data_IF_940684689102
#
_entry.id   IF_940684689102
#
_cell.length_a   1.000
_cell.length_b   1.000
_cell.length_c   1.000
_cell.angle_alpha   90.00
_cell.angle_beta   90.00
_cell.angle_gamma   90.00
#
_symmetry.space_group_name_H-M   'P 1'
#
loop_
_entity.id
_entity.type
_entity.pdbx_description
1 polymer ?
#
# COMPACT_ATOMS: atom_id res chain seq x y z
N UNK A 1 15.85 16.17 1.00
CA UNK A 1 14.53 16.37 2.04
C UNK A 1 14.12 15.59 2.08
N UNK A 2 13.80 14.59 2.95
CA UNK A 2 12.63 13.21 2.80
C UNK A 2 11.24 14.34 3.38
N UNK A 3 10.68 14.31 2.88
CA UNK A 3 9.23 15.00 3.12
C UNK A 3 7.89 13.42 3.40
N UNK A 4 8.13 13.02 4.42
CA UNK A 4 6.62 12.57 5.49
C UNK A 4 5.90 13.08 5.92
N UNK A 5 4.54 12.54 4.93
CA UNK A 5 3.72 12.83 5.71
C UNK A 5 2.79 11.90 6.78
N UNK A 6 3.32 11.27 7.44
CA UNK A 6 2.06 10.87 8.89
C UNK A 6 1.33 11.47 9.06
N UNK A 7 -0.13 10.81 8.95
CA UNK A 7 -1.12 10.97 9.67
C UNK A 7 -2.00 9.91 10.42
N UNK A 8 -2.72 9.90 11.29
CA UNK A 8 -3.53 9.43 12.24
C UNK A 8 -4.87 10.40 12.37
N UNK A 9 -5.53 9.30 11.79
CA UNK A 9 -7.66 9.48 12.16
C UNK A 9 -7.95 8.99 13.00
N UNK A 10 -8.11 9.74 14.49
CA UNK A 10 -8.60 9.01 15.50
C UNK A 10 -10.04 9.37 15.68
N UNK A 11 -10.62 9.88 14.56
CA UNK A 11 -12.26 9.72 14.68
C UNK A 11 -13.05 8.57 14.82
N UNK A 12 -12.42 7.70 13.75
CA UNK A 12 -13.31 6.32 13.49
C UNK A 12 -13.21 5.17 13.88
N UNK A 13 -11.83 5.11 15.01
CA UNK A 13 -12.12 3.38 15.69
C UNK A 13 -11.23 3.78 16.82
N UNK A 14 -11.89 2.79 17.86
CA UNK A 14 -11.26 2.38 18.85
C UNK A 14 -10.18 1.84 19.24
N UNK A 15 -8.74 2.25 18.53
CA UNK A 15 -7.07 1.13 18.70
C UNK A 15 -6.87 0.68 20.38
N UNK A 16 -7.90 1.32 21.35
CA UNK A 16 -7.32 0.90 22.69
C UNK A 16 -8.39 -0.58 22.83
N UNK A 17 -8.85 -0.82 22.03
CA UNK A 17 -9.86 -2.26 22.25
C UNK A 17 -9.16 -3.37 21.65
N UNK A 18 -7.86 -3.14 21.08
CA UNK A 18 -7.73 -4.26 19.78
C UNK A 18 -5.79 -4.85 20.66
N UNK A 19 -5.62 -5.89 20.67
CA UNK A 19 -4.53 -6.75 21.47
C UNK A 19 -3.11 -5.40 21.37
N UNK A 20 -1.99 -5.81 21.65
CA UNK A 20 -1.18 -4.87 21.69
C UNK A 20 0.05 -5.45 20.54
N UNK A 21 0.70 -4.50 19.91
CA UNK A 21 1.35 -5.19 18.61
C UNK A 21 1.42 -3.64 17.80
N UNK A 22 2.61 -3.84 16.63
CA UNK A 22 3.36 -2.55 15.98
C UNK A 22 1.76 -1.61 15.63
N UNK A 23 1.49 -2.35 15.04
CA UNK A 23 -0.29 -1.49 14.46
C UNK A 23 -0.35 0.16 15.30
N UNK A 24 -0.07 0.04 16.98
CA UNK A 24 -0.84 1.00 17.26
C UNK A 24 0.28 1.96 17.49
N UNK A 25 1.23 2.06 17.20
CA UNK A 25 2.64 2.88 17.02
C UNK A 25 2.53 3.85 15.64
N UNK A 26 2.09 2.92 14.97
CA UNK A 26 1.79 3.46 13.36
C UNK A 26 1.12 4.66 13.08
N UNK A 27 1.26 5.05 12.14
CA UNK A 27 0.28 6.21 11.77
C UNK A 27 -0.95 4.86 10.79
N UNK A 28 -2.08 5.85 10.21
CA UNK A 28 -2.80 5.37 9.83
C UNK A 28 -2.69 5.90 7.74
N UNK A 29 -1.84 6.65 7.40
CA UNK A 29 -0.93 6.98 6.08
C UNK A 29 -0.10 7.68 6.17
N UNK A 30 1.12 6.96 5.66
CA UNK A 30 1.92 7.62 5.18
C UNK A 30 2.43 7.88 3.22
N UNK A 31 3.22 8.72 3.16
CA UNK A 31 3.53 9.67 2.14
C UNK A 31 4.70 10.00 1.66
N UNK A 32 5.82 9.29 1.14
CA UNK A 32 7.16 9.95 0.75
C UNK A 32 7.16 9.67 -0.75
N UNK A 33 8.71 9.88 -1.25
CA UNK A 33 8.85 9.48 -2.72
C UNK A 33 10.06 8.29 -2.06
N UNK A 34 9.73 7.39 -3.62
CA UNK A 34 10.88 6.22 -3.98
C UNK A 34 11.92 6.76 -4.06
N UNK A 35 13.38 6.56 -3.47
CA UNK A 35 14.66 7.22 -3.48
C UNK A 35 15.14 7.12 -4.25
N UNK A 36 15.30 5.73 -5.57
CA UNK A 36 15.80 5.97 -6.81
C UNK A 36 15.21 6.16 -7.58
N UNK A 37 13.28 5.96 -7.84
CA UNK A 37 12.76 6.19 -8.97
C UNK A 37 12.38 7.92 -8.85
N UNK A 38 12.28 8.64 -7.78
CA UNK A 38 11.58 9.55 -7.11
C UNK A 38 10.18 9.44 -7.87
N UNK A 39 9.62 8.40 -7.95
CA UNK A 39 8.09 8.09 -7.93
C UNK A 39 7.21 8.15 -6.22
N UNK A 40 5.98 9.14 -6.67
CA UNK A 40 5.36 9.45 -5.37
C UNK A 40 4.93 7.88 -4.83
N UNK A 41 4.68 7.46 -3.86
CA UNK A 41 4.26 6.36 -2.75
C UNK A 41 3.79 6.75 -1.71
N UNK A 42 2.47 6.19 -1.51
CA UNK A 42 1.43 6.18 -0.37
C UNK A 42 1.02 4.82 0.22
N UNK A 43 1.20 4.48 1.82
CA UNK A 43 0.54 3.70 2.35
C UNK A 43 -0.84 4.25 2.92
N UNK A 44 -1.48 3.08 2.77
CA UNK A 44 -3.17 3.43 3.45
C UNK A 44 -3.55 2.75 4.68
N UNK A 45 -3.67 2.51 5.77
CA UNK A 45 -4.31 2.02 6.61
C UNK A 45 -5.93 1.27 5.92
N UNK A 46 -6.31 0.61 6.06
CA UNK A 46 -7.40 -0.34 5.92
C UNK A 46 -7.95 -0.37 7.54
N UNK A 47 -8.61 0.51 8.39
CA UNK A 47 -9.19 0.76 9.43
C UNK A 47 -10.96 -0.48 9.43
N UNK A 48 -11.39 -0.54 8.68
CA UNK A 48 -12.89 -0.78 8.30
C UNK A 48 -12.63 -2.31 7.88
N UNK A 49 -11.57 -2.83 6.80
CA UNK A 49 -11.63 -4.55 7.15
C UNK A 49 -10.72 -5.16 7.74
N UNK A 50 -9.94 -4.89 8.81
CA UNK A 50 -9.38 -5.71 9.95
C UNK A 50 -7.83 -5.07 9.34
N UNK A 51 -7.44 -3.96 9.91
CA UNK A 51 -6.38 -3.36 10.82
C UNK A 51 -4.72 -3.59 9.37
N UNK A 52 -5.11 -3.43 8.46
CA UNK A 52 -3.92 -3.92 7.70
C UNK A 52 -3.25 -3.04 6.36
N UNK A 53 -2.63 -3.02 5.97
CA UNK A 53 -2.06 -1.95 5.29
C UNK A 53 -2.10 -1.95 3.94
N UNK A 54 -2.31 -1.08 2.95
CA UNK A 54 -2.27 -0.92 1.68
C UNK A 54 -0.98 0.06 0.99
N UNK A 55 -0.42 -0.72 -0.02
CA UNK A 55 1.07 0.25 -0.50
C UNK A 55 -0.13 0.45 -2.07
N UNK A 56 0.85 2.10 -2.43
CA UNK A 56 0.56 2.28 -3.51
C UNK A 56 1.35 3.08 -4.11
N UNK A 57 1.67 3.27 -5.72
CA UNK A 57 2.81 3.87 -6.53
C UNK A 57 1.98 4.83 -7.72
N UNK A 58 2.32 6.18 -7.49
CA UNK A 58 1.74 6.82 -8.78
C UNK A 58 2.40 6.64 -9.57
N UNK A 59 1.92 6.78 -10.72
CA UNK A 59 2.61 6.54 -12.21
C UNK A 59 1.48 7.27 -13.27
N UNK A 60 1.99 7.19 -14.26
CA UNK A 60 1.36 8.86 -15.30
C UNK A 60 1.02 6.90 -16.67
N UNK A 61 -0.29 7.28 -16.49
CA UNK A 61 -1.00 6.32 -17.19
C UNK A 61 -0.44 6.26 -19.19
N UNK A 62 0.02 7.61 -19.42
CA UNK A 62 0.48 7.38 -20.91
C UNK A 62 1.29 6.68 -21.25
N UNK A 63 2.23 6.85 -19.86
CA UNK A 63 3.28 5.60 -20.37
C UNK A 63 3.22 3.93 -19.90
N UNK A 64 2.32 3.51 -18.89
CA UNK A 64 2.30 2.53 -18.77
C UNK A 64 0.74 1.94 -19.46
N UNK A 65 0.41 0.87 -19.57
CA UNK A 65 -0.85 0.27 -19.56
C UNK A 65 -0.92 -1.31 -18.70
N UNK A 66 -2.05 -1.19 -17.44
CA UNK A 66 -1.70 -2.06 -16.55
C UNK A 66 -2.23 -3.80 -16.77
N UNK A 67 -3.05 -3.16 -17.79
CA UNK A 67 -4.21 -4.32 -18.19
C UNK A 67 -3.54 -5.24 -19.18
N UNK A 68 -2.29 -4.65 -19.96
CA UNK A 68 -1.29 -5.41 -20.92
C UNK A 68 -0.37 -5.86 -20.10
N UNK A 69 0.43 -5.52 -18.92
CA UNK A 69 1.85 -6.05 -18.05
C UNK A 69 1.58 -6.39 -17.07
N UNK A 70 0.13 -6.33 -16.14
CA UNK A 70 -0.12 -6.88 -15.22
C UNK A 70 0.76 -7.74 -14.63
N UNK A 71 0.94 -9.31 -15.44
CA UNK A 71 2.09 -9.94 -15.45
C UNK A 71 3.30 -9.83 -15.01
N UNK A 72 3.96 -8.75 -15.62
CA UNK A 72 4.95 -8.68 -15.41
C UNK A 72 5.47 -7.45 -14.09
N UNK A 73 4.81 -7.39 -13.06
CA UNK A 73 4.38 -6.60 -11.74
C UNK A 73 4.50 -8.06 -10.71
N UNK A 74 5.44 -8.02 -9.78
CA UNK A 74 5.28 -8.59 -9.00
C UNK A 74 5.54 -7.87 -7.65
N UNK A 75 4.48 -7.94 -6.59
CA UNK A 75 4.11 -7.82 -5.05
C UNK A 75 3.73 -8.27 -4.47
N UNK A 76 3.71 -8.34 -3.04
CA UNK A 76 3.02 -9.01 -2.57
C UNK A 76 1.40 -8.83 -2.12
N UNK A 77 0.62 -10.45 -2.66
CA UNK A 77 -0.09 -10.28 -3.17
C UNK A 77 -0.94 -10.08 -4.52
N UNK A 78 0.14 -9.91 -5.10
CA UNK A 78 -0.15 -8.74 -6.30
C UNK A 78 -0.82 -7.47 -6.38
N UNK A 79 -1.00 -7.08 -7.76
CA UNK A 79 -1.64 -5.98 -7.83
C UNK A 79 -3.13 -6.35 -7.55
N UNK A 80 -3.78 -5.17 -6.31
CA UNK A 80 -5.09 -5.07 -6.15
C UNK A 80 -5.94 -3.71 -6.44
N UNK A 81 -5.00 -2.91 -7.34
CA UNK A 81 -5.48 -1.28 -7.40
C UNK A 81 -5.32 -1.06 -8.67
N UNK A 82 -5.72 -0.80 -9.93
CA UNK A 82 -5.03 0.33 -10.83
C UNK A 82 -6.76 1.88 -10.83
N UNK A 83 -5.78 2.77 -10.63
CA UNK A 83 -6.94 3.89 -11.02
C UNK A 83 -6.94 4.88 -10.38
N UNK A 84 -7.41 5.83 -10.72
CA UNK A 84 -7.49 7.30 -10.08
C UNK A 84 -7.92 7.54 -8.29
N UNK A 85 -7.28 8.13 -7.79
CA UNK A 85 -7.69 7.74 -6.35
C UNK A 85 -7.88 9.51 -5.25
N UNK A 86 -8.83 9.21 -4.91
CA UNK A 86 -9.22 10.72 -4.15
C UNK A 86 -8.76 10.72 -2.76
N UNK A 87 -7.21 10.67 -2.35
CA UNK A 87 -7.19 10.57 -1.25
C UNK A 87 -7.12 12.23 -0.65
N UNK A 88 -7.36 12.30 0.45
CA UNK A 88 -7.83 14.26 1.19
C UNK A 88 -6.54 14.76 1.15
N UNK A 89 -6.85 15.65 0.26
CA UNK A 89 -6.09 16.81 -0.28
C UNK A 89 -5.17 17.47 0.81
N UNK A 90 -5.34 17.51 2.23
CA UNK A 90 -4.54 18.08 3.33
C UNK A 90 -3.21 17.05 3.36
N UNK A 91 -3.05 15.53 2.83
CA UNK A 91 -2.46 14.32 2.74
C UNK A 91 -1.06 14.70 2.05
N UNK A 92 -1.93 14.71 0.67
CA UNK A 92 -1.37 14.80 -0.42
C UNK A 92 -0.57 16.36 -1.04
N UNK A 93 1.01 16.18 -1.68
CA UNK A 93 0.85 17.66 -2.60
C UNK A 93 -0.13 17.85 -3.38
N UNK A 94 -0.41 18.95 -3.98
CA UNK A 94 -1.11 19.01 -5.00
C UNK A 94 -0.93 18.53 -6.30
N UNK A 95 0.71 18.92 -6.64
CA UNK A 95 1.00 17.99 -7.79
C UNK A 95 0.96 16.53 -8.22
N UNK A 96 0.16 15.36 -6.93
CA UNK A 96 0.31 14.02 -7.12
C UNK A 96 -1.31 14.34 -6.98
N UNK A 97 -2.56 15.16 -6.88
CA UNK A 97 -3.70 14.70 -6.26
C UNK A 97 -4.20 14.34 -7.49
N UNK A 98 -3.72 14.47 -8.64
CA UNK A 98 -4.85 14.11 -9.87
C UNK A 98 -3.71 12.56 -10.57
N UNK A 99 -3.18 12.25 -9.82
CA UNK A 99 -2.32 11.05 -10.45
C UNK A 99 -3.23 9.58 -10.37
N UNK A 100 -2.89 8.56 -11.08
CA UNK A 100 -3.25 7.00 -11.52
C UNK A 100 -2.27 6.36 -10.30
N UNK A 101 -3.23 4.98 -9.73
CA UNK A 101 -1.96 4.86 -8.89
C UNK A 101 -2.34 3.55 -8.91
N UNK A 102 -1.54 2.68 -8.61
CA UNK A 102 -1.36 1.29 -8.42
C UNK A 102 -0.94 0.77 -7.50
N UNK A 103 -1.48 -0.10 -6.47
CA UNK A 103 -1.60 -0.60 -5.74
C UNK A 103 -1.59 -2.24 -5.46
N UNK A 104 -1.51 -2.85 -3.58
CA UNK A 104 -1.54 -3.87 -3.39
C UNK A 104 -2.20 -4.13 -2.08
N UNK A 105 -2.68 -4.85 -1.42
CA UNK A 105 -3.73 -5.03 -0.07
C UNK A 105 -2.51 -6.17 0.89
N UNK A 106 -2.23 -5.82 1.63
CA UNK A 106 -1.57 -7.25 2.61
C UNK A 106 -2.80 -8.03 3.58
N UNK A 107 -3.95 -8.04 3.23
CA UNK A 107 -5.20 -8.51 3.47
C UNK A 107 -4.75 -10.13 2.95
N UNK A 108 -4.34 -10.01 1.23
CA UNK A 108 -4.59 -11.12 0.33
C UNK A 108 -4.02 -12.53 1.21
N UNK A 109 -2.92 -12.47 1.70
CA UNK A 109 -1.47 -13.33 1.98
C UNK A 109 -2.10 -13.49 3.46
N UNK A 110 -2.75 -12.75 4.65
CA UNK A 110 -2.57 -12.69 6.04
C UNK A 110 -3.39 -12.48 6.75
N UNK A 111 -4.25 -13.27 6.27
CA UNK A 111 -5.80 -13.54 7.69
C UNK A 111 -5.49 -14.12 9.19
N UNK A 112 -4.44 -14.23 9.67
CA UNK A 112 -4.30 -14.27 10.34
C UNK A 112 -3.86 -13.12 11.41
N UNK A 113 -2.53 -12.29 11.21
CA UNK A 113 -2.42 -11.30 12.20
C UNK A 113 -2.66 -10.10 12.42
N UNK A 114 -3.87 -10.00 11.36
CA UNK A 114 -4.45 -8.49 11.93
C UNK A 114 -5.28 -8.50 13.10
N UNK A 115 -4.82 -7.28 13.88
CA UNK A 115 -5.23 -7.59 15.13
C UNK A 115 -6.37 -7.49 15.11
N UNK A 116 -7.76 -7.95 14.73
CA UNK A 116 -9.05 -7.98 14.73
C UNK A 116 -9.43 -9.60 14.50
N UNK A 117 -8.20 -10.10 13.95
CA UNK A 117 -8.44 -11.50 13.84
C UNK A 117 -7.63 -12.16 14.87
N UNK A 118 -6.70 -11.81 15.69
CA UNK A 118 -6.11 -12.35 16.63
C UNK A 118 -7.48 -13.49 17.65
N UNK A 119 -8.08 -12.62 18.24
CA UNK A 119 -9.49 -13.28 18.94
C UNK A 119 -10.40 -14.25 18.54
N UNK A 120 -9.91 -14.20 17.08
CA UNK A 120 -10.87 -15.34 16.41
C UNK A 120 -11.26 -17.09 16.86
N UNK A 121 -11.61 -17.77 17.87
CA UNK A 121 -12.59 -18.39 17.55
C UNK A 121 -13.08 -19.06 16.58
N UNK A 122 -13.21 -17.89 15.46
CA UNK A 122 -13.92 -17.87 14.24
C UNK A 122 -13.40 -18.15 13.07
N UNK A 123 -12.33 -18.27 13.05
CA UNK A 123 -11.26 -18.51 11.99
C UNK A 123 -11.90 -20.38 11.60
N UNK A 124 -12.52 -20.31 10.58
CA UNK A 124 -12.90 -21.86 10.11
C UNK A 124 -11.69 -22.56 10.13
N UNK A 125 -11.77 -23.82 10.28
CA UNK A 125 -10.49 -24.95 9.98
C UNK A 125 -10.07 -25.08 8.79
N UNK A 126 -9.18 -24.61 9.15
CA UNK A 126 -8.65 -24.62 7.44
C UNK A 126 -8.64 -23.05 6.52
N UNK A 127 -8.76 -22.02 7.40
CA UNK A 127 -8.07 -20.71 6.71
C UNK A 127 -7.46 -20.09 7.54
N UNK A 128 -5.88 -20.87 7.62
CA UNK A 128 -4.31 -21.12 7.84
C UNK A 128 -3.96 -19.70 7.54
N UNK A 129 -3.75 -18.72 6.81
CA UNK A 129 -2.83 -17.99 6.87
C UNK A 129 -2.56 -17.23 8.54
N UNK A 130 -1.91 -18.00 9.03
CA UNK A 130 -0.54 -17.76 9.60
C UNK A 130 0.17 -17.26 9.22
N UNK A 131 0.35 -15.56 9.37
CA UNK A 131 1.54 -15.10 8.75
C UNK A 131 1.46 -13.63 9.25
N UNK A 132 2.74 -13.50 9.38
CA UNK A 132 3.26 -11.84 10.79
C UNK A 132 2.48 -10.62 10.13
N UNK A 133 2.41 -9.84 10.86
CA UNK A 133 1.34 -8.64 10.33
C UNK A 133 2.42 -8.01 9.74
N UNK A 134 2.30 -7.28 8.45
CA UNK A 134 3.21 -6.71 7.66
C UNK A 134 2.84 -5.07 7.97
N UNK A 135 4.10 -4.66 8.85
CA UNK A 135 4.42 -3.20 9.23
C UNK A 135 4.16 -2.15 8.38
N UNK A 136 4.37 -0.91 8.33
CA UNK A 136 4.83 0.39 7.24
C UNK A 136 6.07 0.10 7.14
N UNK A 137 7.35 -0.50 7.62
CA UNK A 137 8.23 -0.57 6.83
C UNK A 137 8.50 -1.38 5.82
N UNK A 138 7.79 -2.81 6.06
CA UNK A 138 7.64 -3.78 4.44
C UNK A 138 6.28 -2.54 3.64
N UNK A 139 5.78 -1.94 3.63
CA UNK A 139 4.72 -1.44 2.85
C UNK A 139 5.93 -0.51 2.18
N UNK A 140 6.26 0.33 2.33
CA UNK A 140 7.89 1.12 1.96
C UNK A 140 8.37 0.42 1.42
N UNK A 141 8.97 -1.06 1.72
CA UNK A 141 9.84 -2.06 0.84
C UNK A 141 9.60 -2.43 -0.82
N UNK A 142 7.92 -2.84 -0.37
CA UNK A 142 6.98 -3.11 -1.15
C UNK A 142 6.58 -2.11 -2.48
N UNK A 143 6.66 -1.12 -1.74
CA UNK A 143 6.42 0.07 -2.54
C UNK A 143 7.40 0.48 -3.59
N UNK A 144 8.74 0.81 -2.75
CA UNK A 144 10.56 0.57 -3.56
C UNK A 144 10.41 -0.24 -4.69
N UNK A 145 9.97 -1.26 -4.14
CA UNK A 145 10.17 -2.52 -5.52
C UNK A 145 9.19 -2.07 -6.67
N UNK A 146 8.13 -1.69 -6.27
CA UNK A 146 6.90 -1.86 -7.49
C UNK A 146 7.10 -0.55 -8.55
N UNK A 147 7.80 0.65 -7.38
CA UNK A 147 8.72 1.80 -7.79
C UNK A 147 9.32 1.36 -9.23
N UNK A 148 10.64 0.74 -8.91
CA UNK A 148 11.53 0.47 -9.70
C UNK A 148 11.12 -0.76 -11.36
N UNK A 149 9.81 -1.11 -10.61
CA UNK A 149 9.44 -2.06 -11.83
C UNK A 149 8.79 -1.18 -12.53
N UNK A 150 7.85 -0.23 -12.47
CA UNK A 150 7.05 0.85 -13.02
C UNK A 150 8.21 1.64 -13.64
N UNK A 151 9.28 2.31 -13.58
CA UNK A 151 10.65 3.08 -13.71
C UNK A 151 10.62 2.13 -15.02
N UNK A 152 11.21 1.36 -14.80
CA UNK A 152 11.89 0.20 -15.90
C UNK A 152 11.08 0.39 -16.52
N UNK A 153 9.71 -0.13 -16.97
CA UNK A 153 8.78 -0.49 -17.38
C UNK A 153 8.02 1.20 -18.46
N UNK A 154 8.41 2.09 -17.91
CA UNK A 154 8.25 3.38 -18.50
C UNK A 154 9.53 3.64 -19.51
N UNK A 155 10.85 3.41 -18.87
CA UNK A 155 12.17 3.40 -19.66
C UNK A 155 12.05 2.60 -20.93
N UNK A 156 11.33 1.09 -21.10
CA UNK A 156 11.51 0.38 -21.96
C UNK A 156 10.78 1.09 -23.50
N UNK A 157 9.37 1.73 -22.85
CA UNK A 157 8.79 2.11 -23.90
C UNK A 157 9.30 3.49 -24.38
N UNK A 158 10.21 4.15 -23.87
CA UNK A 158 10.61 5.74 -24.19
C UNK A 158 12.13 4.80 -25.66
N UNK A 159 12.78 3.74 -25.18
CA UNK A 159 13.62 3.44 -26.08
C UNK A 159 13.00 2.69 -27.52
N UNK A 160 13.48 3.34 -28.23
CA UNK A 160 12.70 2.75 -29.35
C UNK A 160 13.49 0.96 -29.62
N UNK A 161 12.59 0.22 -30.21
CA UNK A 161 13.61 -1.20 -30.51
C UNK A 161 14.53 -1.39 -31.27
#
# INVERSE_FOLDING_TARGET
>A
MRTWLLYRDRATYNFYDLPDGDWKSEPDIGFWYDELTNMPCLALRNMRNGFYWRGYVAYNPEHFSPTRDRSKISVHGGISFIGPMEVYPTVLPEEIQDKTWIGFDCRELCHGDTPRWQDSRQVAPGDYCRGEYRNLDFVQEECGRLAVQLAKMRLEMLLPA
#
